data_IF_258651390900
#
_entry.id   IF_258651390900
#
_cell.length_a   1.000
_cell.length_b   1.000
_cell.length_c   1.000
_cell.angle_alpha   90.00
_cell.angle_beta   90.00
_cell.angle_gamma   90.00
#
_symmetry.space_group_name_H-M   'P 1'
#
loop_
_entity.id
_entity.type
_entity.pdbx_description
1 polymer ?
#
# COMPACT_ATOMS: atom_id res chain seq x y z
N UNK A 1 -10.52 -8.50 20.18
CA UNK A 1 -11.55 -7.98 20.32
C UNK A 1 -11.21 -6.55 21.63
N UNK A 2 -11.48 -5.29 20.77
CA UNK A 2 -11.80 -4.63 21.86
C UNK A 2 -12.80 -4.74 23.01
N UNK A 3 -12.31 -4.63 24.28
CA UNK A 3 -13.14 -4.63 25.42
C UNK A 3 -13.18 -3.30 25.73
N UNK A 4 -14.56 -3.13 26.93
CA UNK A 4 -15.21 -2.03 27.67
C UNK A 4 -13.82 -0.90 27.79
N UNK A 5 -12.99 -1.31 28.50
CA UNK A 5 -11.48 -0.32 28.86
C UNK A 5 -10.68 0.25 28.15
N UNK A 6 -10.42 -0.85 26.88
CA UNK A 6 -9.66 0.37 25.67
C UNK A 6 -10.74 1.11 24.31
N UNK A 7 -11.87 0.63 24.99
CA UNK A 7 -13.42 1.59 24.29
C UNK A 7 -13.57 2.97 25.14
N UNK A 8 -12.88 2.63 26.33
CA UNK A 8 -13.56 4.20 27.35
C UNK A 8 -12.04 4.83 27.03
N UNK A 9 -10.40 4.17 26.74
CA UNK A 9 -9.45 5.01 26.49
C UNK A 9 -9.34 5.79 24.89
N UNK A 10 -9.92 4.70 24.22
CA UNK A 10 -10.16 5.29 23.08
C UNK A 10 -10.87 6.93 22.62
N UNK A 11 -11.90 6.85 23.91
CA UNK A 11 -13.19 7.95 23.59
C UNK A 11 -12.07 9.10 24.13
N UNK A 12 -11.31 8.86 25.13
CA UNK A 12 -10.28 9.76 26.13
C UNK A 12 -9.36 10.61 24.81
N UNK A 13 -8.67 9.28 24.57
CA UNK A 13 -7.83 9.76 23.46
C UNK A 13 -8.27 10.95 22.12
N UNK A 14 -9.54 10.67 21.94
CA UNK A 14 -10.30 10.85 20.67
C UNK A 14 -11.00 12.60 21.16
N UNK A 15 -10.81 12.81 22.01
CA UNK A 15 -11.05 14.42 22.88
C UNK A 15 -9.93 14.95 23.07
N UNK A 16 -9.16 14.54 22.38
CA UNK A 16 -7.61 14.88 23.14
C UNK A 16 -7.31 16.53 21.91
N UNK A 17 -7.29 18.00 21.98
CA UNK A 17 -6.91 19.09 21.49
C UNK A 17 -5.65 18.70 20.24
N UNK A 18 -4.43 17.98 20.92
CA UNK A 18 -3.46 17.39 20.33
C UNK A 18 -3.21 16.01 19.60
N UNK A 19 -4.53 15.37 19.39
CA UNK A 19 -4.51 14.12 18.57
C UNK A 19 -4.19 13.91 17.39
N UNK A 20 -3.87 14.75 16.47
CA UNK A 20 -3.09 14.46 15.05
C UNK A 20 -1.52 14.50 15.60
N UNK A 21 -1.19 15.30 16.66
CA UNK A 21 0.16 15.09 16.64
C UNK A 21 0.81 13.98 17.43
N UNK A 22 -0.08 13.49 18.94
CA UNK A 22 -0.12 12.22 19.21
C UNK A 22 0.17 11.25 18.39
N UNK A 23 -1.65 10.96 17.55
CA UNK A 23 -0.77 10.00 16.60
C UNK A 23 0.65 10.34 15.34
N UNK A 24 0.56 11.62 14.72
CA UNK A 24 2.30 11.20 14.33
C UNK A 24 3.06 10.97 14.89
N UNK A 25 3.48 11.26 16.48
CA UNK A 25 4.65 11.04 17.04
C UNK A 25 4.57 9.31 17.51
N UNK A 26 3.51 8.88 17.44
CA UNK A 26 2.81 7.46 17.74
C UNK A 26 3.31 6.11 16.79
N UNK A 27 3.71 6.84 15.12
CA UNK A 27 4.12 6.35 14.23
C UNK A 27 5.10 6.30 14.16
N UNK A 28 5.67 4.78 14.30
CA UNK A 28 7.42 4.77 13.85
C UNK A 28 8.11 5.25 14.98
N UNK A 29 7.94 5.49 16.48
CA UNK A 29 8.44 6.67 16.81
C UNK A 29 10.28 6.83 17.17
N UNK A 30 10.92 5.99 16.37
CA UNK A 30 12.33 5.94 16.80
C UNK A 30 12.65 7.15 15.14
N UNK A 31 11.69 7.33 14.57
CA UNK A 31 12.03 7.87 13.14
C UNK A 31 11.59 9.47 13.62
N UNK A 32 12.45 10.26 13.60
CA UNK A 32 12.03 11.53 13.68
C UNK A 32 10.80 12.52 12.77
N UNK A 33 9.85 12.95 13.57
CA UNK A 33 8.37 13.22 13.24
C UNK A 33 8.31 14.77 12.65
N UNK A 34 9.72 15.57 12.38
CA UNK A 34 9.97 16.86 11.75
C UNK A 34 10.19 17.00 10.88
N UNK A 35 9.51 18.06 9.88
CA UNK A 35 9.59 18.57 8.40
C UNK A 35 8.87 18.10 7.66
N UNK A 36 9.73 17.48 7.08
CA UNK A 36 8.82 16.74 5.33
C UNK A 36 8.59 15.21 6.32
N UNK A 37 9.08 14.55 6.93
CA UNK A 37 8.92 12.98 7.68
C UNK A 37 7.45 12.86 8.71
N UNK A 38 7.45 14.58 9.30
CA UNK A 38 6.39 15.07 9.95
C UNK A 38 5.39 14.86 8.85
N UNK A 39 5.03 15.41 8.05
CA UNK A 39 4.03 15.26 6.42
C UNK A 39 3.92 13.74 6.32
N UNK A 40 4.82 12.96 6.34
CA UNK A 40 4.80 11.78 5.60
C UNK A 40 3.80 11.02 6.86
N UNK A 41 4.43 10.79 8.10
CA UNK A 41 3.23 10.29 9.34
C UNK A 41 2.18 10.56 9.26
N UNK A 42 1.76 11.61 8.96
CA UNK A 42 0.51 12.53 8.96
C UNK A 42 -0.42 11.84 8.28
N UNK A 43 0.39 11.60 6.76
CA UNK A 43 -0.07 11.19 5.55
C UNK A 43 -0.28 9.43 5.73
N UNK A 44 0.36 9.05 6.73
CA UNK A 44 0.51 6.84 6.71
C UNK A 44 -0.76 7.16 7.89
N UNK A 45 -0.78 8.29 8.79
CA UNK A 45 -2.02 8.17 9.58
C UNK A 45 -3.59 8.37 9.17
N UNK A 46 -3.77 9.07 8.16
CA UNK A 46 -4.64 9.65 7.24
C UNK A 46 -5.29 8.05 6.73
N UNK A 47 -4.02 7.42 5.69
CA UNK A 47 -4.33 6.33 4.98
C UNK A 47 -4.58 5.08 5.59
N UNK A 48 -4.19 4.50 7.09
CA UNK A 48 -4.90 3.98 8.03
C UNK A 48 -6.27 3.76 8.03
N UNK A 49 -6.47 5.11 8.60
CA UNK A 49 -7.65 5.59 9.12
C UNK A 49 -8.66 5.65 7.16
N UNK A 50 -8.14 5.72 6.22
CA UNK A 50 -8.99 5.77 5.16
C UNK A 50 -10.08 6.37 5.11
N UNK A 51 -10.68 6.59 4.14
CA UNK A 51 -11.93 7.53 3.06
C UNK A 51 -13.29 6.60 3.64
N UNK A 52 -14.39 7.40 3.11
CA UNK A 52 -15.84 6.82 3.15
C UNK A 52 -15.76 6.23 1.26
N UNK A 53 -15.97 4.87 1.43
CA UNK A 53 -16.61 5.16 0.38
C UNK A 53 -18.23 5.19 -0.43
N UNK A 54 -17.94 5.75 -1.41
CA UNK A 54 -19.20 6.29 -1.78
C UNK A 54 -19.75 5.93 -3.12
N UNK A 55 -21.20 5.48 -3.24
CA UNK A 55 -21.55 5.14 -4.43
C UNK A 55 -22.28 6.09 -4.84
N UNK A 56 -22.17 6.74 -6.37
CA UNK A 56 -22.45 7.99 -6.73
C UNK A 56 -23.91 7.71 -7.73
N UNK A 57 -24.70 8.37 -7.94
CA UNK A 57 -26.21 8.25 -8.24
C UNK A 57 -26.29 7.47 -9.87
N UNK A 58 -24.76 7.87 -10.82
CA UNK A 58 -24.23 6.88 -12.29
C UNK A 58 -24.29 5.71 -11.39
N UNK A 59 -24.33 4.68 -10.76
CA UNK A 59 -23.98 3.59 -9.89
C UNK A 59 -22.34 3.45 -10.11
N UNK A 60 -21.81 4.61 -10.40
CA UNK A 60 -19.68 4.44 -10.15
C UNK A 60 -19.69 4.39 -8.67
N UNK A 61 -18.58 3.73 -8.32
CA UNK A 61 -18.34 3.79 -6.76
C UNK A 61 -16.85 4.33 -6.70
N UNK A 62 -17.21 5.28 -6.29
CA UNK A 62 -15.94 5.92 -5.54
C UNK A 62 -15.60 5.19 -4.25
N UNK A 63 -13.94 4.95 -4.73
CA UNK A 63 -13.08 3.75 -3.68
C UNK A 63 -12.79 5.24 -1.74
N UNK A 64 -13.30 4.39 -0.90
CA UNK A 64 -12.36 5.36 0.18
C UNK A 64 -10.57 4.69 0.47
N UNK A 65 -10.13 3.87 0.16
CA UNK A 65 -9.01 3.70 0.17
C UNK A 65 -8.20 4.34 -0.40
N UNK A 66 -7.06 4.88 0.52
CA UNK A 66 -5.83 5.91 -0.09
C UNK A 66 -4.68 4.76 -0.28
N UNK A 67 -4.16 5.96 -1.41
CA UNK A 67 -2.94 4.86 -2.01
C UNK A 67 -1.87 6.00 -1.69
N UNK A 68 -0.46 5.51 -1.45
CA UNK A 68 0.41 6.31 -1.03
C UNK A 68 1.81 5.91 -1.91
N UNK A 69 2.55 6.47 -2.28
CA UNK A 69 4.16 6.18 -2.83
C UNK A 69 4.89 6.86 -2.29
N UNK A 70 5.84 6.78 -1.47
CA UNK A 70 7.10 7.43 -0.82
C UNK A 70 8.43 7.29 -1.55
N UNK A 71 8.46 8.65 -2.82
CA UNK A 71 9.57 8.58 -3.15
C UNK A 71 10.97 9.33 -2.59
N UNK A 72 11.76 8.60 -2.67
CA UNK A 72 12.85 9.50 -1.55
C UNK A 72 14.31 8.81 -1.84
N UNK A 73 15.33 8.70 -1.39
CA UNK A 73 16.96 8.43 -1.53
C UNK A 73 16.87 7.10 -1.06
N UNK A 74 17.83 6.28 -0.72
CA UNK A 74 17.85 5.24 -0.25
C UNK A 74 18.81 5.46 1.26
N UNK A 75 17.97 4.81 2.26
CA UNK A 75 18.28 5.41 3.60
C UNK A 75 17.42 6.58 4.27
N UNK A 76 16.62 6.65 3.83
CA UNK A 76 15.34 8.15 4.41
C UNK A 76 14.44 7.56 5.04
N UNK A 77 14.88 6.27 5.75
CA UNK A 77 13.61 5.24 6.38
C UNK A 77 12.47 4.46 6.16
N UNK A 78 12.27 4.62 4.67
CA UNK A 78 11.01 4.64 3.88
C UNK A 78 11.07 2.99 4.12
N UNK A 79 11.57 2.08 3.81
CA UNK A 79 11.36 0.94 4.49
C UNK A 79 10.67 0.27 5.65
N UNK A 80 11.69 1.31 6.75
CA UNK A 80 10.99 1.08 8.16
C UNK A 80 9.20 1.74 8.13
N UNK A 81 9.30 2.40 7.50
CA UNK A 81 7.98 3.23 7.74
C UNK A 81 6.88 2.00 7.12
N UNK A 82 7.14 0.93 6.07
CA UNK A 82 6.46 0.93 5.12
C UNK A 82 5.54 -0.44 6.39
N UNK A 83 7.26 -1.24 6.85
CA UNK A 83 7.45 -2.65 7.66
C UNK A 83 6.34 -2.09 8.69
N UNK A 84 6.62 -1.07 9.27
CA UNK A 84 5.84 -0.68 10.85
C UNK A 84 4.50 -0.21 10.40
N UNK A 85 3.94 0.23 9.38
CA UNK A 85 2.79 0.60 8.84
C UNK A 85 1.65 -0.55 8.86
N UNK A 86 2.10 -1.80 7.91
CA UNK A 86 1.83 -2.74 7.76
C UNK A 86 2.05 -3.95 8.77
N UNK A 87 2.33 -3.70 10.29
CA UNK A 87 2.25 -4.18 11.36
C UNK A 87 1.35 -4.00 12.07
N UNK A 88 1.27 -2.37 12.40
CA UNK A 88 -0.17 -1.39 13.01
C UNK A 88 -0.94 -2.17 11.90
N UNK A 89 -1.46 -2.07 10.84
CA UNK A 89 -2.59 -2.50 10.27
C UNK A 89 -2.90 -3.82 10.09
N UNK A 90 -4.61 -4.27 10.58
CA UNK A 90 -5.13 -5.00 10.35
C UNK A 90 -5.08 -6.20 8.91
N UNK A 91 -4.60 -6.97 9.29
CA UNK A 91 -4.37 -7.78 7.77
C UNK A 91 -3.55 -7.15 6.64
N UNK A 92 -2.51 -6.08 7.43
CA UNK A 92 -1.06 -5.39 6.54
C UNK A 92 -0.03 -7.08 6.14
N UNK A 93 0.05 -6.37 4.77
CA UNK A 93 1.27 -7.61 4.20
C UNK A 93 1.96 -6.73 3.80
N UNK A 94 3.52 -7.12 3.46
CA UNK A 94 4.52 -6.36 3.34
C UNK A 94 4.94 -7.30 1.87
N UNK A 95 5.33 -7.09 1.23
CA UNK A 95 6.42 -6.91 -0.07
C UNK A 95 7.18 -6.51 -0.52
N UNK A 96 8.26 -6.95 -1.19
CA UNK A 96 9.69 -6.23 -1.65
C UNK A 96 9.09 -6.49 -3.33
N UNK A 97 9.47 -5.48 -3.93
CA UNK A 97 9.46 -5.49 -5.64
C UNK A 97 10.13 -6.38 -6.40
N UNK A 98 11.56 -6.19 -5.68
CA UNK A 98 12.26 -7.18 -6.73
C UNK A 98 12.26 -8.75 -6.36
N UNK A 99 11.71 -9.17 -5.39
CA UNK A 99 11.12 -11.02 -5.17
C UNK A 99 10.19 -11.30 -5.54
N UNK A 100 8.74 -10.20 -5.85
CA UNK A 100 7.76 -10.40 -6.19
C UNK A 100 7.06 -10.70 -7.55
N UNK A 101 6.26 -11.73 -8.25
CA UNK A 101 6.32 -11.48 -9.49
C UNK A 101 4.00 -10.91 -9.67
N UNK A 102 3.63 -10.27 -10.67
CA UNK A 102 2.36 -10.14 -10.35
C UNK A 102 1.77 -10.78 -10.32
N UNK A 103 1.54 -12.29 -10.73
CA UNK A 103 1.17 -13.26 -9.65
C UNK A 103 0.96 -13.12 -8.22
N UNK A 104 1.91 -13.11 -7.90
CA UNK A 104 2.48 -12.71 -6.17
C UNK A 104 1.70 -11.80 -5.30
N UNK A 105 1.85 -10.62 -6.64
CA UNK A 105 0.97 -9.26 -6.11
C UNK A 105 -0.38 -9.70 -6.38
N UNK A 106 -1.15 -10.23 -7.16
CA UNK A 106 -2.56 -10.25 -7.10
C UNK A 106 -2.96 -11.74 -7.22
N UNK A 107 -2.79 -12.67 -8.30
CA UNK A 107 -3.26 -14.03 -7.87
C UNK A 107 -2.78 -15.01 -8.55
N UNK A 108 -2.99 -16.22 -8.36
CA UNK A 108 -2.03 -17.66 -9.32
C UNK A 108 -2.86 -18.91 -9.52
N UNK A 109 -3.07 -19.56 -10.24
CA UNK A 109 -3.66 -20.98 -10.37
C UNK A 109 -2.41 -21.80 -10.52
N UNK A 110 -1.85 -22.39 -8.72
CA UNK A 110 -1.24 -23.12 -8.65
C UNK A 110 -1.13 -24.63 -8.97
N UNK A 111 -0.34 -26.01 -9.56
CA UNK A 111 -0.70 -26.83 -9.16
C UNK A 111 -0.66 -27.46 -7.78
N UNK A 112 -1.60 -28.23 -7.57
CA UNK A 112 -1.50 -28.84 -6.00
C UNK A 112 -0.21 -30.18 -6.12
N UNK A 113 0.42 -29.92 -5.61
CA UNK A 113 1.91 -30.79 -5.59
C UNK A 113 1.16 -31.97 -4.80
N UNK A 114 0.66 -32.06 -3.58
CA UNK A 114 -0.24 -33.04 -2.83
C UNK A 114 -1.46 -33.86 -3.08
N UNK A 115 -1.90 -32.94 -4.55
CA UNK A 115 -3.36 -33.49 -4.92
C UNK A 115 -3.37 -34.26 -6.22
N UNK A 116 -4.58 -34.26 -6.69
CA UNK A 116 -4.77 -35.34 -7.90
C UNK A 116 -4.48 -34.46 -9.25
N UNK A 117 -3.20 -33.65 -9.16
CA UNK A 117 -2.37 -32.97 -10.03
C UNK A 117 -3.54 -31.55 -10.32
N UNK A 118 -4.87 -31.70 -9.63
CA UNK A 118 -5.64 -30.08 -10.02
C UNK A 118 -4.88 -28.80 -9.64
N UNK A 119 -5.74 -27.89 -10.52
CA UNK A 119 -5.21 -26.65 -9.90
C UNK A 119 -5.88 -25.95 -9.33
N UNK A 120 -4.97 -24.98 -7.79
CA UNK A 120 -5.55 -24.41 -6.70
C UNK A 120 -5.13 -23.10 -7.04
N UNK A 121 -6.18 -22.27 -5.64
CA UNK A 121 -5.68 -20.80 -6.60
C UNK A 121 -5.16 -20.57 -4.75
N UNK A 122 -4.34 -19.88 -5.38
CA UNK A 122 -3.29 -19.28 -4.73
C UNK A 122 -3.33 -17.43 -4.38
N UNK A 123 -3.39 -16.82 -3.48
CA UNK A 123 -4.08 -15.48 -3.69
C UNK A 123 -2.82 -14.77 -2.99
N UNK A 124 -2.57 -13.88 -3.79
CA UNK A 124 -1.29 -12.70 -3.71
C UNK A 124 -1.29 -11.85 -2.80
N UNK A 125 -0.53 -10.96 -2.37
CA UNK A 125 -0.69 -9.65 -1.35
C UNK A 125 -1.58 -9.03 -1.43
N UNK A 126 -2.10 -8.78 -2.77
CA UNK A 126 -3.01 -7.80 -2.33
C UNK A 126 -4.56 -7.97 -2.32
N UNK A 127 -5.23 -9.65 -2.67
CA UNK A 127 -5.97 -10.64 -2.17
C UNK A 127 -5.71 -10.34 -0.74
N UNK A 128 -5.05 -10.76 -0.06
CA UNK A 128 -4.74 -11.01 1.00
C UNK A 128 -4.71 -10.19 1.99
N UNK A 129 -4.71 -8.45 1.34
CA UNK A 129 -4.91 -7.50 2.42
C UNK A 129 -5.94 -7.06 2.32
N UNK A 130 -7.22 -7.71 1.34
CA UNK A 130 -8.34 -7.00 1.85
C UNK A 130 -8.92 -6.60 2.83
N UNK A 131 -9.21 -5.48 3.01
CA UNK A 131 -9.79 -4.84 3.91
C UNK A 131 -8.76 -4.16 4.97
N UNK A 132 -7.57 -4.08 4.23
CA UNK A 132 -5.82 -3.87 5.03
C UNK A 132 -5.26 -2.73 4.31
N UNK A 133 -4.00 -3.37 4.55
CA UNK A 133 -2.70 -2.53 3.68
C UNK A 133 -2.05 -3.52 3.02
N UNK A 134 -1.55 -3.33 1.72
CA UNK A 134 -0.37 -4.31 1.38
C UNK A 134 0.78 -3.01 0.84
N UNK A 135 1.51 -3.09 1.81
CA UNK A 135 3.27 -2.46 1.42
C UNK A 135 4.02 -3.05 0.65
N UNK A 136 4.39 -1.99 0.04
CA UNK A 136 5.07 -3.20 -1.29
C UNK A 136 6.74 -2.01 -1.21
N UNK A 137 7.50 -2.44 -0.95
CA UNK A 137 9.23 -1.66 -0.75
C UNK A 137 9.47 -1.61 -2.03
N UNK A 138 10.27 -1.07 -2.59
CA UNK A 138 11.21 -1.37 -4.03
C UNK A 138 10.52 -1.45 -5.28
N UNK A 139 9.18 -0.75 -5.45
CA UNK A 139 8.33 -0.87 -6.28
C UNK A 139 8.55 -0.55 -7.45
N UNK A 140 9.63 0.39 -7.54
CA UNK A 140 10.49 0.46 -8.78
C UNK A 140 11.32 -0.70 -9.60
N UNK A 141 11.57 -1.79 -8.93
CA UNK A 141 11.95 -2.84 -9.33
C UNK A 141 11.22 -4.23 -9.70
N UNK A 142 9.65 -3.77 -9.41
CA UNK A 142 8.16 -4.40 -10.35
C UNK A 142 8.79 -4.08 -11.75
N UNK A 143 8.49 -5.36 -12.79
CA UNK A 143 8.83 -5.20 -13.90
C UNK A 143 7.42 -4.27 -14.31
N UNK A 144 7.30 -3.79 -15.08
CA UNK A 144 6.56 -2.76 -16.41
C UNK A 144 4.88 -4.24 -16.38
N UNK A 145 5.54 -5.43 -16.96
CA UNK A 145 4.24 -6.23 -17.16
C UNK A 145 3.63 -6.81 -15.53
N UNK A 146 3.85 -6.98 -14.71
CA UNK A 146 3.55 -7.10 -13.30
C UNK A 146 2.97 -5.52 -12.64
N UNK A 147 3.54 -4.72 -13.12
CA UNK A 147 2.82 -3.33 -12.15
C UNK A 147 1.41 -3.54 -13.34
N UNK A 148 1.19 -3.76 -14.29
CA UNK A 148 -0.09 -3.53 -15.41
C UNK A 148 -1.16 -4.75 -14.57
N UNK A 149 -0.50 -5.56 -14.17
CA UNK A 149 -1.25 -6.80 -13.72
C UNK A 149 -2.24 -6.19 -12.28
N UNK A 150 -1.58 -5.35 -11.39
CA UNK A 150 -2.21 -4.30 -10.36
C UNK A 150 -3.24 -3.34 -11.07
N UNK A 151 -3.49 -2.98 -11.60
CA UNK A 151 -4.18 -1.49 -12.07
C UNK A 151 -5.51 -1.95 -12.12
N UNK A 152 -6.05 -3.70 -12.21
CA UNK A 152 -7.59 -3.69 -12.33
C UNK A 152 -7.75 -3.60 -10.68
N UNK A 153 -6.45 -4.24 -10.18
CA UNK A 153 -6.58 -4.49 -8.77
C UNK A 153 -6.96 -3.37 -7.57
N UNK A 154 -6.18 -2.00 -8.29
CA UNK A 154 -5.87 -0.67 -7.60
C UNK A 154 -7.38 -0.23 -7.93
N UNK A 155 -8.23 -0.23 -9.46
CA UNK A 155 -9.30 0.65 -10.33
C UNK A 155 -10.53 -0.18 -9.45
N UNK A 156 -10.60 -1.32 -9.56
CA UNK A 156 -11.61 -2.28 -9.62
C UNK A 156 -12.03 -2.94 -8.65
N UNK A 157 -10.45 -2.74 -7.43
CA UNK A 157 -10.60 -3.49 -6.69
C UNK A 157 -10.66 -5.33 -6.42
N UNK A 158 -10.83 -5.48 -7.75
CA UNK A 158 -11.10 -7.07 -7.90
C UNK A 158 -9.65 -8.01 -8.24
N UNK A 159 -9.50 -8.71 -8.55
CA UNK A 159 -8.65 -9.68 -9.28
C UNK A 159 -9.25 -10.31 -9.71
N UNK A 160 -9.32 -10.82 -10.93
CA UNK A 160 -10.41 -12.14 -11.91
C UNK A 160 -9.13 -13.18 -12.11
N UNK A 161 -9.34 -14.53 -12.02
CA UNK A 161 -8.20 -15.33 -12.52
C UNK A 161 -9.25 -16.31 -13.14
N UNK A 162 -8.82 -16.75 -14.45
CA UNK A 162 -9.27 -17.79 -15.14
C UNK A 162 -8.03 -18.48 -15.88
N UNK A 163 -7.74 -19.61 -15.11
CA UNK A 163 -6.81 -20.42 -15.46
C UNK A 163 -6.67 -21.97 -14.51
N UNK A 164 -6.26 -23.09 -16.03
CA UNK A 164 -6.79 -23.89 -15.46
C UNK A 164 -7.99 -24.80 -14.87
N UNK A 165 -8.89 -24.08 -15.63
CA UNK A 165 -10.20 -24.92 -15.31
C UNK A 165 -11.16 -23.74 -13.98
N UNK A 166 -10.35 -23.62 -13.11
CA UNK A 166 -10.74 -22.25 -12.26
C UNK A 166 -11.16 -20.90 -12.95
N UNK A 167 -11.95 -20.54 -12.55
CA UNK A 167 -12.78 -19.38 -12.52
C UNK A 167 -12.85 -18.61 -11.22
N UNK A 168 -12.42 -17.54 -10.58
CA UNK A 168 -12.43 -16.70 -9.70
C UNK A 168 -12.39 -15.49 -9.77
N UNK A 169 -13.20 -14.64 -8.56
CA UNK A 169 -12.98 -13.81 -8.77
C UNK A 169 -12.44 -13.34 -6.71
N UNK A 170 -11.71 -12.65 -6.64
CA UNK A 170 -11.10 -12.28 -5.54
C UNK A 170 -10.83 -10.38 -5.23
N UNK A 171 -11.83 -10.25 -4.14
CA UNK A 171 -11.70 -8.76 -3.60
C UNK A 171 -10.05 -8.35 -2.87
N UNK A 172 -9.68 -7.15 -3.55
CA UNK A 172 -8.20 -6.46 -3.38
C UNK A 172 -8.50 -4.80 -2.94
N UNK A 173 -9.72 -4.69 -2.15
CA UNK A 173 -9.80 -3.79 -1.46
C UNK A 173 -9.00 -3.62 -0.17
N UNK A 174 -7.83 -2.33 -0.26
CA UNK A 174 -6.52 -2.42 0.25
C UNK A 174 -6.24 -0.94 -0.15
N UNK A 175 -5.88 -0.59 0.98
CA UNK A 175 -4.91 0.75 0.87
C UNK A 175 -3.68 0.56 0.35
N UNK A 176 -2.82 0.75 -0.74
CA UNK A 176 -1.43 0.13 -1.32
C UNK A 176 -0.67 1.41 -0.51
N UNK A 177 0.46 1.38 0.11
CA UNK A 177 1.52 2.03 0.83
C UNK A 177 2.80 1.51 -0.59
N UNK A 178 3.53 2.40 -1.01
CA UNK A 178 4.49 2.06 -2.20
C UNK A 178 5.44 2.64 -1.46
N UNK A 179 7.02 2.48 -1.29
CA UNK A 179 8.04 2.92 -1.96
C UNK A 179 8.87 2.61 -3.09
N UNK A 180 9.68 4.16 -3.49
CA UNK A 180 10.60 3.67 -4.83
C UNK A 180 11.64 4.51 -4.86
N UNK A 181 12.60 4.18 -5.41
CA UNK A 181 14.04 4.68 -5.17
C UNK A 181 14.15 5.77 -6.75
N UNK A 182 14.84 6.49 -6.90
CA UNK A 182 15.03 6.56 -8.04
C UNK A 182 15.97 5.75 -8.89
N UNK A 183 16.08 6.11 -10.39
CA UNK A 183 16.71 5.06 -11.48
C UNK A 183 18.37 5.28 -11.59
N UNK A 184 18.60 6.44 -11.05
CA UNK A 184 20.48 6.77 -10.69
C UNK A 184 20.85 5.84 -9.64
N UNK A 185 20.00 6.06 -8.49
CA UNK A 185 20.15 5.63 -7.06
C UNK A 185 20.11 7.07 -6.08
N UNK A 186 20.25 8.36 -6.68
CA UNK A 186 19.96 9.34 -5.93
C UNK A 186 18.99 10.22 -6.91
N UNK A 187 17.75 11.21 -6.24
CA UNK A 187 17.22 12.49 -6.63
C UNK A 187 18.09 13.41 -7.29
N UNK A 188 18.39 13.83 -8.57
CA UNK A 188 18.96 14.99 -8.87
C UNK A 188 18.82 16.36 -7.70
N UNK A 189 19.78 17.05 -7.60
CA UNK A 189 20.11 18.03 -6.51
C UNK A 189 18.66 19.51 -6.62
N UNK A 190 18.15 19.30 -5.86
CA UNK A 190 17.06 20.40 -6.49
C UNK A 190 17.38 21.66 -6.37
N UNK A 191 17.73 22.45 -7.81
CA UNK A 191 17.31 23.41 -7.91
C UNK A 191 15.71 24.28 -7.61
N UNK A 192 15.79 25.49 -7.29
CA UNK A 192 14.72 26.08 -7.04
C UNK A 192 13.19 26.00 -8.02
N UNK A 193 13.41 25.57 -9.17
CA UNK A 193 12.26 25.07 -10.22
C UNK A 193 12.37 23.70 -10.41
N UNK A 194 12.62 23.17 -9.36
CA UNK A 194 12.29 21.20 -10.11
C UNK A 194 10.80 20.94 -9.56
N UNK A 195 10.10 20.49 -10.85
CA UNK A 195 8.74 20.25 -10.21
C UNK A 195 8.73 18.43 -9.69
N UNK A 196 7.82 17.87 -8.98
CA UNK A 196 7.31 17.11 -8.82
C UNK A 196 7.23 15.95 -9.93
N UNK A 197 6.51 16.34 -10.90
CA UNK A 197 6.62 15.32 -11.72
C UNK A 197 8.08 14.95 -12.08
N UNK A 198 8.73 15.66 -12.61
CA UNK A 198 10.53 15.62 -12.74
C UNK A 198 11.09 14.51 -11.78
N UNK A 199 11.22 14.79 -10.88
CA UNK A 199 11.38 13.95 -9.32
C UNK A 199 10.54 12.22 -9.62
N UNK A 200 9.32 12.19 -10.44
CA UNK A 200 8.56 10.99 -10.45
C UNK A 200 9.34 10.44 -11.62
N UNK A 201 9.69 11.13 -12.55
CA UNK A 201 10.15 10.64 -13.91
C UNK A 201 11.66 9.70 -13.65
N UNK A 202 12.19 10.56 -12.83
CA UNK A 202 13.77 9.96 -12.30
C UNK A 202 13.39 8.56 -11.80
N UNK A 203 12.25 7.81 -11.29
CA UNK A 203 11.85 6.69 -10.65
C UNK A 203 12.20 5.52 -12.24
N UNK A 204 11.79 6.32 -12.78
CA UNK A 204 11.55 5.27 -14.35
C UNK A 204 10.10 4.75 -13.92
N UNK A 205 9.09 4.69 -13.23
CA UNK A 205 8.19 4.75 -13.22
C UNK A 205 7.00 5.59 -14.28
N UNK A 206 6.63 4.78 -15.30
CA UNK A 206 5.16 5.49 -16.54
C UNK A 206 4.13 6.00 -15.36
N UNK A 207 3.97 7.27 -16.28
CA UNK A 207 2.47 8.14 -15.72
C UNK A 207 1.31 7.41 -16.43
N UNK A 208 0.21 7.31 -16.08
CA UNK A 208 -0.39 7.59 -14.41
C UNK A 208 0.13 6.13 -13.79
N UNK A 209 0.36 5.71 -12.75
CA UNK A 209 -0.33 4.68 -11.82
C UNK A 209 -1.89 4.85 -11.16
#
# INVERSE_FOLDING_TARGET
SIDEEDSERILEVSKRDDLMSLIQHSIAPSIFATGILGHVKRSLALQLFGGVSRRLNDKTRSRGDIHILLMGDPGVAKSQLLSFISELSPRGRFATGGGVSGAGLTAAAVRDAFGDGRFALEAGVLPLSDRGLAAIDEFDKISTDDRRMMHPAMEQQQVHVAKGGITATLHSRCAILAAANPEDGRFSKRGPNQSVMRSFQETGLPPPL
#
